data_IF_055683900393
#
_entry.id   IF_055683900393
#
_cell.length_a   1.000
_cell.length_b   1.000
_cell.length_c   1.000
_cell.angle_alpha   90.00
_cell.angle_beta   90.00
_cell.angle_gamma   90.00
#
_symmetry.space_group_name_H-M   'P 1'
#
loop_
_entity.id
_entity.type
_entity.pdbx_description
1 polymer ?
#
# COMPACT_ATOMS: atom_id res chain seq x y z
N UNK A 1 -3.73 5.00 19.08
CA UNK A 1 -4.17 5.64 17.82
C UNK A 1 -5.39 6.01 18.06
N UNK A 2 -5.84 7.83 17.64
CA UNK A 2 -6.98 7.79 17.93
C UNK A 2 -7.50 7.45 16.31
N UNK A 3 -8.97 7.32 16.77
CA UNK A 3 -9.71 6.69 15.19
C UNK A 3 -10.56 7.96 15.06
N UNK A 4 -10.99 7.99 14.12
CA UNK A 4 -11.33 9.02 12.70
C UNK A 4 -12.59 8.95 12.80
N UNK A 5 -13.30 9.88 12.50
CA UNK A 5 -15.03 9.58 12.56
C UNK A 5 -14.85 9.65 10.69
N UNK A 6 -15.12 8.49 10.25
CA UNK A 6 -15.09 8.13 8.95
C UNK A 6 -16.02 8.69 8.33
N UNK A 7 -16.16 8.98 7.12
CA UNK A 7 -16.72 9.50 6.09
C UNK A 7 -17.57 8.68 5.12
N UNK A 8 -18.82 8.92 5.11
CA UNK A 8 -19.97 8.06 4.33
C UNK A 8 -19.25 6.59 2.89
N UNK A 9 -18.31 7.76 2.27
CA UNK A 9 -17.72 6.67 1.09
C UNK A 9 -16.58 6.05 1.69
N UNK A 10 -16.19 6.31 3.02
CA UNK A 10 -14.72 5.13 3.60
C UNK A 10 -15.37 4.24 4.29
N UNK A 11 -17.02 4.36 4.98
CA UNK A 11 -17.75 3.39 5.35
C UNK A 11 -17.80 2.31 4.27
N UNK A 12 -18.42 3.37 3.52
CA UNK A 12 -18.94 1.97 1.99
C UNK A 12 -17.91 1.08 1.42
N UNK A 13 -16.89 1.66 1.63
CA UNK A 13 -15.69 0.87 0.27
C UNK A 13 -14.89 0.04 2.00
N UNK A 14 -15.11 0.41 3.26
CA UNK A 14 -15.16 -0.65 4.31
C UNK A 14 -13.88 -0.05 5.02
N UNK A 15 -13.38 1.01 4.30
CA UNK A 15 -12.31 1.29 5.16
C UNK A 15 -12.04 1.74 6.49
N UNK A 16 -11.01 1.50 7.57
CA UNK A 16 -10.96 1.80 8.73
C UNK A 16 -9.69 2.31 8.93
N UNK A 17 -9.77 3.75 8.46
CA UNK A 17 -8.88 5.19 8.76
C UNK A 17 -8.61 5.67 10.11
N UNK A 18 -6.84 5.35 10.49
CA UNK A 18 -6.40 5.75 11.70
C UNK A 18 -5.51 6.96 11.49
N UNK A 19 -5.57 7.78 12.69
CA UNK A 19 -4.57 9.16 12.33
C UNK A 19 -3.24 8.42 12.81
N UNK A 20 -2.26 8.86 11.96
CA UNK A 20 -0.83 8.54 12.26
C UNK A 20 0.03 9.76 13.07
N UNK A 21 0.92 9.33 13.72
CA UNK A 21 1.58 10.29 15.06
C UNK A 21 2.20 11.31 14.17
N UNK A 22 2.12 11.29 12.83
CA UNK A 22 3.09 11.87 11.99
C UNK A 22 2.38 13.75 11.80
N UNK A 23 2.83 14.90 12.52
CA UNK A 23 2.29 15.67 12.25
C UNK A 23 2.94 16.86 11.15
N UNK A 24 2.19 16.94 10.04
CA UNK A 24 2.22 17.26 8.50
C UNK A 24 2.01 18.87 8.46
N UNK A 25 2.21 19.78 9.03
CA UNK A 25 1.37 21.35 8.91
C UNK A 25 2.01 21.50 8.08
N UNK A 26 1.28 22.58 7.02
CA UNK A 26 1.00 23.06 5.88
C UNK A 26 2.01 24.16 5.86
N UNK A 27 3.65 23.82 5.20
CA UNK A 27 4.44 25.08 4.68
C UNK A 27 5.45 24.94 6.35
N UNK A 28 5.45 23.80 6.91
CA UNK A 28 6.41 24.07 8.31
C UNK A 28 7.52 22.65 7.86
N UNK A 29 8.23 22.71 7.66
CA UNK A 29 9.62 22.06 7.71
C UNK A 29 9.63 21.63 8.83
N UNK A 30 10.17 20.52 9.07
CA UNK A 30 10.53 19.24 10.42
C UNK A 30 11.73 18.67 9.63
N UNK A 31 13.07 18.81 10.69
CA UNK A 31 14.16 18.01 10.46
C UNK A 31 14.46 16.92 11.39
N UNK A 32 14.47 15.47 11.47
CA UNK A 32 14.45 14.13 12.38
C UNK A 32 13.48 14.66 13.39
N UNK A 33 12.52 14.62 13.24
CA UNK A 33 11.61 14.83 14.40
C UNK A 33 11.32 13.29 14.84
N UNK A 34 11.26 13.59 16.36
CA UNK A 34 11.26 11.80 16.72
C UNK A 34 9.60 11.38 16.56
N UNK A 35 9.07 10.67 16.27
CA UNK A 35 7.67 9.72 16.19
C UNK A 35 7.75 9.28 17.91
N UNK A 36 8.27 8.59 18.11
CA UNK A 36 8.80 7.87 19.01
C UNK A 36 9.82 6.42 19.51
N UNK A 37 9.84 6.48 20.45
CA UNK A 37 10.89 5.16 21.10
C UNK A 37 10.71 4.08 21.43
N UNK A 38 10.78 2.82 21.22
CA UNK A 38 10.42 1.81 21.32
C UNK A 38 11.48 0.92 21.37
N UNK A 39 10.98 -0.16 22.51
CA UNK A 39 12.21 -1.23 22.63
C UNK A 39 10.88 -1.88 22.26
N UNK A 40 11.78 -2.81 20.94
CA UNK A 40 10.97 -3.97 20.55
C UNK A 40 11.65 -5.23 21.16
N UNK A 41 10.38 -5.99 21.36
CA UNK A 41 10.55 -7.63 22.32
C UNK A 41 10.69 -8.71 20.89
N UNK A 42 11.67 -9.55 21.36
CA UNK A 42 12.56 -10.89 20.90
C UNK A 42 10.57 -10.99 19.45
N UNK A 43 9.63 -11.31 19.90
CA UNK A 43 8.74 -11.14 19.16
C UNK A 43 8.12 -10.09 17.97
N UNK A 44 8.13 -9.36 18.63
CA UNK A 44 8.11 -8.33 17.82
C UNK A 44 9.03 -7.88 15.92
N UNK A 45 10.23 -7.95 16.87
CA UNK A 45 10.96 -8.49 15.99
C UNK A 45 10.93 -9.32 14.88
N UNK A 46 10.59 -10.40 15.34
CA UNK A 46 10.57 -11.98 14.93
C UNK A 46 8.81 -11.43 13.83
N UNK A 47 8.27 -10.88 14.06
CA UNK A 47 6.95 -9.88 13.59
C UNK A 47 7.32 -8.91 12.28
N UNK A 48 8.22 -8.00 12.60
CA UNK A 48 9.07 -7.39 11.70
C UNK A 48 9.70 -7.73 10.58
N UNK A 49 10.71 -8.58 11.12
CA UNK A 49 11.64 -9.77 10.28
C UNK A 49 10.77 -10.54 8.81
N UNK A 50 9.61 -11.01 9.30
CA UNK A 50 8.48 -11.91 8.82
C UNK A 50 7.93 -11.15 7.80
N UNK A 51 7.75 -9.59 7.87
CA UNK A 51 6.82 -8.73 7.42
C UNK A 51 7.49 -8.09 6.42
N UNK A 52 8.95 -7.46 6.83
CA UNK A 52 10.11 -6.96 5.66
C UNK A 52 10.40 -8.05 4.75
N UNK A 53 10.33 -9.67 5.00
CA UNK A 53 10.65 -10.76 3.97
C UNK A 53 9.05 -11.11 3.07
N UNK A 54 8.11 -10.35 3.37
CA UNK A 54 6.96 -10.41 2.49
C UNK A 54 7.10 -8.85 1.90
N UNK A 55 7.34 -8.15 1.99
CA UNK A 55 8.13 -6.94 1.04
C UNK A 55 6.48 -6.01 1.60
N UNK A 56 6.36 -6.07 3.02
CA UNK A 56 5.16 -5.58 3.38
C UNK A 56 5.57 -4.15 3.78
N UNK A 57 4.65 -3.50 2.78
CA UNK A 57 4.13 -1.87 3.43
C UNK A 57 3.15 -1.03 4.03
N UNK A 58 3.25 -0.10 4.42
CA UNK A 58 2.22 0.55 4.81
C UNK A 58 1.41 1.77 4.14
N UNK A 59 0.39 1.93 3.91
CA UNK A 59 -0.34 3.46 3.21
C UNK A 59 -0.75 4.12 4.28
N UNK A 60 -0.60 5.22 3.34
CA UNK A 60 -1.69 6.81 4.16
C UNK A 60 -1.76 7.57 3.40
N UNK A 61 -2.73 8.87 3.94
CA UNK A 61 -3.21 9.70 2.93
C UNK A 61 -2.90 11.03 3.87
N UNK A 62 -2.72 11.54 2.93
CA UNK A 62 -2.37 13.03 3.25
C UNK A 62 -3.39 13.92 2.43
N UNK A 63 -3.85 14.84 2.32
CA UNK A 63 -4.97 15.78 1.60
C UNK A 63 -5.49 14.79 0.45
N UNK A 64 -6.23 13.66 0.93
CA UNK A 64 -6.64 12.59 0.08
C UNK A 64 -6.03 12.01 -0.85
N UNK A 65 -4.31 12.20 -0.77
CA UNK A 65 -3.41 11.79 -1.79
C UNK A 65 -3.04 10.68 -0.87
N UNK A 66 -2.84 9.10 -1.63
CA UNK A 66 -2.43 7.96 -0.78
C UNK A 66 -0.79 8.05 -1.32
N UNK A 67 -0.32 7.78 -0.34
CA UNK A 67 1.04 7.68 0.03
C UNK A 67 1.22 5.93 0.35
N UNK A 68 2.44 5.40 -0.07
CA UNK A 68 3.06 3.83 0.29
C UNK A 68 4.41 4.41 0.95
N UNK A 69 4.96 3.47 1.21
CA UNK A 69 6.54 3.32 2.08
C UNK A 69 6.77 1.54 2.62
N UNK A 70 7.92 1.13 2.15
CA UNK A 70 8.14 0.07 2.65
C UNK A 70 8.26 -0.04 4.42
N UNK A 71 8.25 -1.35 4.86
CA UNK A 71 8.19 -1.28 6.29
C UNK A 71 9.89 -1.22 6.25
N UNK A 72 10.91 -1.86 5.20
CA UNK A 72 11.97 -2.08 5.97
C UNK A 72 12.69 -2.41 4.04
N UNK A 73 13.89 -3.45 4.39
CA UNK A 73 14.40 -3.65 3.26
C UNK A 73 15.62 -5.06 3.69
N UNK A 74 15.30 -6.39 2.79
CA UNK A 74 15.86 -7.17 2.40
C UNK A 74 17.73 -6.95 1.77
N UNK A 75 18.68 -7.17 2.57
CA UNK A 75 19.96 -7.30 1.69
C UNK A 75 20.33 -8.63 1.48
N UNK A 76 20.22 -8.74 0.64
CA UNK A 76 20.84 -10.20 -0.36
C UNK A 76 22.46 -10.28 -0.60
N UNK A 77 23.11 -9.76 0.11
CA UNK A 77 24.81 -9.32 -0.41
C UNK A 77 25.18 -11.37 -0.98
N UNK A 78 25.02 -11.90 0.59
CA UNK A 78 25.23 -13.21 0.40
C UNK A 78 24.40 -14.51 -0.17
N UNK A 79 25.50 -15.28 -0.84
CA UNK A 79 24.96 -16.47 -1.70
C UNK A 79 23.55 -17.28 -1.01
N UNK A 80 23.80 -17.31 0.18
CA UNK A 80 23.18 -18.28 0.42
C UNK A 80 21.66 -17.29 1.36
N UNK A 81 20.40 -18.29 1.66
CA UNK A 81 19.39 -17.08 2.42
C UNK A 81 19.62 -17.28 3.69
N UNK A 82 20.94 -18.12 4.53
CA UNK A 82 20.64 -17.98 5.82
C UNK A 82 21.96 -16.55 5.62
N UNK A 83 22.46 -16.23 4.99
CA UNK A 83 23.38 -14.39 4.72
C UNK A 83 22.57 -13.97 5.24
N UNK A 84 21.35 -13.79 4.53
CA UNK A 84 20.20 -12.55 4.40
C UNK A 84 20.16 -11.81 5.43
N UNK A 85 20.62 -10.19 5.41
CA UNK A 85 20.42 -9.28 6.16
C UNK A 85 19.04 -8.56 6.15
N UNK A 86 18.20 -8.76 7.64
CA UNK A 86 16.74 -8.13 7.48
C UNK A 86 16.79 -6.67 8.67
N UNK A 87 16.67 -5.22 7.25
CA UNK A 87 16.41 -4.30 8.03
C UNK A 87 15.08 -3.46 8.00
N UNK A 88 14.97 -2.69 9.46
CA UNK A 88 13.80 -2.41 9.33
C UNK A 88 14.00 -0.72 9.06
N UNK A 89 13.53 -0.07 8.79
CA UNK A 89 13.50 1.94 8.48
C UNK A 89 12.99 2.37 9.43
N UNK A 90 13.69 3.15 9.84
CA UNK A 90 13.76 4.07 11.00
C UNK A 90 13.78 5.65 11.03
N UNK A 91 13.87 6.16 10.06
CA UNK A 91 13.72 7.50 9.45
C UNK A 91 12.74 7.66 7.74
N UNK A 92 11.47 8.14 7.94
CA UNK A 92 10.63 8.71 6.95
C UNK A 92 10.62 9.87 6.56
N UNK A 93 11.65 9.92 5.57
CA UNK A 93 10.90 11.77 4.43
C UNK A 93 10.02 12.07 4.22
N UNK A 94 9.13 12.96 3.88
CA UNK A 94 8.11 13.23 3.76
C UNK A 94 8.52 14.56 2.58
N UNK A 95 8.42 14.39 1.06
CA UNK A 95 8.66 15.74 0.29
C UNK A 95 7.35 16.02 -0.10
N UNK A 96 7.01 16.92 0.38
CA UNK A 96 4.88 17.72 -0.08
C UNK A 96 5.43 19.46 -1.03
N UNK A 97 4.99 18.40 -2.12
CA UNK A 97 5.09 19.47 -3.36
C UNK A 97 3.51 20.27 -3.30
N UNK A 98 4.01 21.90 -3.13
CA UNK A 98 2.16 22.31 -2.99
C UNK A 98 2.63 23.64 -4.15
N UNK A 99 1.33 24.03 -4.93
CA UNK A 99 1.16 25.18 -5.55
C UNK A 99 0.23 26.30 -4.77
N UNK A 100 0.85 27.24 -4.52
CA UNK A 100 -0.04 28.39 -3.97
C UNK A 100 -0.39 27.51 -2.70
N UNK A 101 -1.38 27.61 -2.43
CA UNK A 101 -2.22 27.56 -1.01
C UNK A 101 -2.63 26.07 -1.25
N UNK A 102 -2.62 25.18 -2.18
CA UNK A 102 -2.87 23.81 -2.24
C UNK A 102 -1.63 22.74 -2.37
N UNK A 103 -2.05 21.76 -1.56
CA UNK A 103 -0.68 20.22 -1.86
C UNK A 103 -1.64 19.54 -3.32
N UNK A 104 -0.09 19.28 -3.91
CA UNK A 104 0.07 18.76 -5.08
C UNK A 104 0.48 17.25 -5.25
N UNK A 105 1.63 17.15 -4.45
CA UNK A 105 1.77 15.46 -4.45
C UNK A 105 2.61 15.82 -2.88
N UNK A 106 2.82 14.32 -3.12
CA UNK A 106 3.30 13.86 -1.63
C UNK A 106 4.40 12.61 -1.76
N UNK A 107 5.79 12.59 -1.57
CA UNK A 107 6.13 11.73 -1.83
C UNK A 107 6.84 11.22 -0.52
N UNK A 108 6.95 9.59 -0.04
CA UNK A 108 7.85 9.19 0.80
C UNK A 108 9.14 8.94 0.12
N UNK A 109 10.26 8.95 1.11
CA UNK A 109 11.21 8.41 1.46
C UNK A 109 11.79 7.75 2.28
N UNK A 110 12.71 6.89 2.08
CA UNK A 110 12.95 6.21 3.46
C UNK A 110 14.72 6.04 3.53
N UNK A 111 15.27 7.01 4.34
CA UNK A 111 16.99 6.71 4.48
C UNK A 111 17.60 5.85 4.61
N UNK A 112 18.32 5.39 3.61
CA UNK A 112 19.27 3.81 3.07
C UNK A 112 20.30 3.86 4.32
N UNK A 113 20.82 5.15 5.42
CA UNK A 113 21.33 4.85 6.10
C UNK A 113 21.18 4.92 7.59
N UNK A 114 20.00 5.08 7.53
CA UNK A 114 18.88 5.25 8.71
C UNK A 114 18.35 3.71 9.20
N UNK A 115 18.95 2.44 9.10
CA UNK A 115 18.74 1.04 9.40
C UNK A 115 18.39 0.62 10.76
N UNK A 116 17.74 -0.42 11.24
CA UNK A 116 17.87 -1.34 11.99
C UNK A 116 18.01 -2.14 11.88
N UNK A 117 19.17 -3.01 12.24
CA UNK A 117 19.04 -4.96 11.68
C UNK A 117 17.99 -5.51 12.86
N UNK A 118 17.40 -6.43 12.38
CA UNK A 118 16.55 -7.06 12.47
C UNK A 118 16.53 -8.34 11.98
N UNK A 119 17.59 -8.73 11.82
CA UNK A 119 18.33 -10.06 11.68
C UNK A 119 17.95 -11.27 12.61
N UNK A 120 18.22 -10.95 14.06
CA UNK A 120 18.55 -12.03 15.08
C UNK A 120 17.31 -11.45 15.90
N UNK A 121 17.09 -12.84 16.61
CA UNK A 121 15.80 -12.70 17.71
C UNK A 121 16.56 -12.13 19.13
N UNK A 122 16.39 -10.99 19.02
CA UNK A 122 16.62 -10.51 20.20
C UNK A 122 16.55 -8.85 20.51
N UNK A 123 16.04 -8.07 21.40
CA UNK A 123 15.62 -7.28 21.60
C UNK A 123 16.28 -6.15 21.12
N UNK A 124 15.59 -4.89 20.60
CA UNK A 124 16.00 -3.79 19.75
C UNK A 124 15.38 -2.31 20.05
N UNK A 125 16.34 -1.35 20.26
CA UNK A 125 15.74 0.09 20.70
C UNK A 125 15.75 0.43 19.74
N UNK A 126 14.40 1.10 19.31
CA UNK A 126 14.23 1.30 17.83
C UNK A 126 13.71 3.08 18.13
N UNK A 127 14.31 4.27 17.80
CA UNK A 127 13.89 5.76 17.42
C UNK A 127 13.27 6.17 16.07
N UNK A 128 12.05 5.96 15.97
CA UNK A 128 11.15 6.19 15.12
C UNK A 128 11.77 7.95 14.52
N UNK A 129 11.57 8.06 13.67
CA UNK A 129 12.30 9.72 12.93
C UNK A 129 11.46 9.99 11.54
N UNK A 130 10.60 11.24 11.81
CA UNK A 130 10.80 11.87 10.34
C UNK A 130 11.19 13.24 9.86
N UNK A 131 11.50 13.42 8.57
CA UNK A 131 11.96 14.81 8.26
C UNK A 131 10.86 14.98 6.89
N UNK A 132 9.95 15.98 7.01
CA UNK A 132 9.33 17.45 6.28
C UNK A 132 9.67 18.19 5.51
N UNK A 133 9.86 18.24 4.36
CA UNK A 133 10.22 19.06 3.50
C UNK A 133 9.06 19.92 2.35
N UNK A 134 9.09 20.89 2.27
CA UNK A 134 7.81 21.78 1.29
C UNK A 134 8.81 21.97 0.01
N UNK A 135 8.34 21.58 -1.37
CA UNK A 135 8.88 21.99 -2.32
C UNK A 135 8.04 23.03 -3.58
N UNK A 136 7.98 24.04 -3.64
CA UNK A 136 7.04 24.57 -5.17
C UNK A 136 7.13 24.08 -6.10
N UNK A 137 5.71 23.90 -6.56
CA UNK A 137 5.89 23.40 -8.07
C UNK A 137 4.72 24.22 -8.92
N UNK A 138 5.08 24.11 -10.19
CA UNK A 138 3.93 24.96 -11.06
C UNK A 138 2.89 23.73 -12.18
N UNK A 139 2.68 22.24 -11.34
CA UNK A 139 1.48 21.79 -11.43
C UNK A 139 0.61 22.43 -10.88
N UNK A 140 -0.80 22.11 -11.66
CA UNK A 140 -2.00 22.53 -11.43
C UNK A 140 -2.48 21.58 -10.45
N UNK A 141 -3.48 22.44 -9.76
CA UNK A 141 -4.22 21.12 -8.79
C UNK A 141 -5.00 20.55 -9.36
N UNK A 142 -6.04 20.67 -10.48
CA UNK A 142 -6.29 19.44 -11.24
C UNK A 142 -5.95 18.29 -11.97
N UNK A 143 -4.79 18.48 -12.43
CA UNK A 143 -3.85 17.66 -12.71
C UNK A 143 -3.11 16.86 -11.91
N UNK A 144 -3.61 16.97 -9.97
CA UNK A 144 -2.71 16.37 -8.45
C UNK A 144 -3.22 14.94 -9.26
N UNK A 145 -3.93 14.39 -9.25
CA UNK A 145 -4.56 13.30 -9.21
C UNK A 145 -4.22 11.97 -10.68
N UNK A 146 -3.34 12.86 -11.41
CA UNK A 146 -3.09 12.01 -12.70
C UNK A 146 -1.31 10.98 -12.64
N UNK A 147 -0.71 11.72 -11.39
CA UNK A 147 0.26 10.88 -10.84
C UNK A 147 -0.46 9.47 -10.56
N UNK A 148 -1.54 9.18 -9.78
CA UNK A 148 -1.75 8.49 -9.04
C UNK A 148 -2.82 7.42 -9.57
N UNK A 149 -3.38 8.24 -11.42
CA UNK A 149 -4.51 6.98 -11.63
C UNK A 149 -3.79 5.88 -12.60
N UNK A 150 -2.17 6.57 -12.77
CA UNK A 150 -1.04 5.57 -13.82
C UNK A 150 -0.49 4.78 -12.21
N UNK A 151 -0.43 5.28 -11.29
CA UNK A 151 0.14 4.15 -10.26
C UNK A 151 -0.88 3.04 -9.79
N UNK A 152 -1.69 3.63 -9.62
CA UNK A 152 -2.85 2.75 -9.12
C UNK A 152 -2.84 1.25 -9.53
N UNK A 153 -1.81 1.10 -11.52
CA UNK A 153 -1.71 -0.14 -11.92
C UNK A 153 -0.81 -0.88 -11.97
N UNK A 154 -0.24 -0.97 -10.50
CA UNK A 154 0.88 -1.42 -10.05
C UNK A 154 0.45 -2.77 -9.84
N UNK A 155 1.85 -3.26 -10.28
CA UNK A 155 1.26 -4.86 -11.05
C UNK A 155 0.64 -6.06 -10.87
N UNK A 156 0.82 -6.03 -9.48
CA UNK A 156 0.03 -7.81 -9.14
C UNK A 156 -1.27 -7.66 -8.90
N UNK A 157 -2.06 -6.84 -8.71
CA UNK A 157 -3.39 -6.63 -8.49
C UNK A 157 -4.16 -6.88 -9.71
N UNK A 158 -3.49 -6.41 -11.08
CA UNK A 158 -4.41 -6.42 -12.66
C UNK A 158 -4.36 -7.78 -12.80
N UNK A 159 -3.76 -8.80 -12.87
CA UNK A 159 -3.19 -10.19 -13.13
C UNK A 159 -4.22 -11.04 -12.59
N UNK A 160 -4.96 -10.95 -11.34
CA UNK A 160 -5.67 -11.67 -10.77
C UNK A 160 -7.54 -11.65 -10.88
N UNK A 161 -7.90 -10.60 -11.30
CA UNK A 161 -9.44 -10.47 -11.80
C UNK A 161 -9.57 -10.69 -13.23
N UNK A 162 -8.37 -10.82 -14.13
CA UNK A 162 -8.87 -11.18 -15.53
C UNK A 162 -9.14 -12.58 -14.91
N UNK A 163 -8.41 -13.46 -14.36
CA UNK A 163 -8.57 -15.01 -14.82
C UNK A 163 -10.29 -15.32 -14.28
N UNK A 164 -10.88 -14.46 -13.37
CA UNK A 164 -11.94 -14.64 -12.44
C UNK A 164 -13.14 -14.57 -13.68
N UNK A 165 -12.78 -13.80 -14.29
CA UNK A 165 -13.37 -12.85 -15.76
C UNK A 165 -13.64 -14.39 -16.82
N UNK A 166 -12.34 -14.34 -17.20
CA UNK A 166 -13.09 -15.47 -18.44
C UNK A 166 -13.13 -16.93 -17.36
N UNK A 167 -13.04 -17.15 -15.90
CA UNK A 167 -13.59 -18.40 -15.70
C UNK A 167 -15.24 -18.39 -15.70
N UNK A 168 -15.70 -17.17 -15.28
CA UNK A 168 -17.19 -17.02 -15.22
C UNK A 168 -17.64 -16.85 -16.56
N UNK A 169 -17.38 -16.34 -17.43
CA UNK A 169 -17.77 -16.14 -19.14
C UNK A 169 -17.55 -17.34 -19.38
N UNK A 170 -16.65 -18.07 -19.41
CA UNK A 170 -16.60 -19.50 -19.99
C UNK A 170 -17.78 -20.52 -18.96
N UNK A 171 -18.23 -20.16 -18.25
CA UNK A 171 -19.24 -21.27 -17.26
C UNK A 171 -20.46 -20.40 -18.05
N UNK A 172 -20.72 -19.51 -18.52
CA UNK A 172 -22.25 -18.66 -18.56
C UNK A 172 -22.30 -19.27 -20.37
N UNK A 173 -21.32 -19.12 -21.03
CA UNK A 173 -21.34 -19.98 -22.36
C UNK A 173 -21.44 -21.32 -22.36
N UNK A 174 -21.25 -22.38 -21.43
CA UNK A 174 -21.44 -23.38 -21.35
C UNK A 174 -22.85 -23.80 -20.49
N UNK A 175 -23.63 -22.93 -19.62
CA UNK A 175 -24.55 -23.38 -19.43
C UNK A 175 -25.59 -23.28 -20.47
N UNK A 176 -25.34 -22.09 -21.14
CA UNK A 176 -26.65 -20.95 -22.34
C UNK A 176 -26.20 -22.27 -23.70
N UNK A 177 -25.01 -22.98 -23.86
CA UNK A 177 -25.16 -23.80 -24.90
C UNK A 177 -26.22 -25.14 -24.30
N UNK A 178 -25.57 -25.70 -23.23
CA UNK A 178 -26.69 -26.65 -22.67
C UNK A 178 -27.81 -26.19 -22.79
N UNK A 179 -28.23 -25.49 -21.92
CA UNK A 179 -29.84 -24.87 -21.85
C UNK A 179 -30.24 -25.49 -23.79
N UNK A 180 -29.53 -23.95 -24.27
CA UNK A 180 -30.16 -24.51 -25.61
C UNK A 180 -30.15 -25.83 -26.32
N UNK A 181 -29.18 -26.44 -25.94
CA UNK A 181 -29.04 -28.10 -26.49
C UNK A 181 -30.72 -28.77 -25.93
N UNK A 182 -31.14 -28.16 -24.78
CA UNK A 182 -32.12 -29.01 -24.21
C UNK A 182 -33.54 -28.55 -24.96
N UNK A 183 -33.76 -27.06 -24.80
CA UNK A 183 -34.58 -26.57 -25.51
C UNK A 183 -35.08 -27.10 -26.95
N UNK A 184 -33.96 -27.03 -27.71
CA UNK A 184 -34.00 -27.77 -28.42
C UNK A 184 -34.82 -29.18 -28.89
N UNK A 185 -33.72 -30.14 -28.02
CA UNK A 185 -34.31 -30.96 -27.90
C UNK A 185 -36.30 -31.60 -27.51
N UNK A 186 -36.81 -30.84 -26.63
CA UNK A 186 -37.93 -30.57 -26.10
C UNK A 186 -38.46 -30.35 -27.01
N UNK A 187 -37.97 -29.01 -28.04
CA UNK A 187 -38.85 -28.86 -29.25
C UNK A 187 -39.31 -29.43 -30.59
N UNK A 188 -38.07 -30.03 -30.62
CA UNK A 188 -37.92 -31.28 -31.98
C UNK A 188 -38.82 -32.34 -31.77
N UNK A 189 -38.92 -32.57 -30.17
CA UNK A 189 -39.72 -34.01 -29.96
C UNK A 189 -41.19 -33.16 -29.45
N UNK A 190 -41.89 -32.08 -29.44
CA UNK A 190 -43.09 -31.01 -29.44
C UNK A 190 -43.49 -31.62 -30.78
N UNK A 191 -42.58 -30.89 -32.14
CA UNK A 191 -43.25 -30.67 -33.23
C UNK A 191 -42.82 -32.19 -34.16
N UNK A 192 -42.82 -32.95 -33.50
CA UNK A 192 -42.23 -34.36 -34.51
C UNK A 192 -43.44 -35.40 -33.56
N UNK A 193 -44.52 -34.48 -33.12
CA UNK A 193 -45.86 -35.83 -32.87
C UNK A 193 -46.74 -34.90 -33.77
#
# INVERSE_FOLDING_TARGET
MKEKKEALGEVLNGDRLVSAPYQLDFLREKDSEVVCKKRLSKEEVGQFRAAVKKDYYFQMYYDDLPIWGFIGKVDKEGKDPSDFKYYLFKHIHFDIFYNKDRVIEINVRTDPNALVDVTEDKEVDVEFLYTVKWKDTNTPFDKRMDKYSQSSSLPHHLEIHWFSIINSCVTVLLLTGFLATILMRVLKNDFVK
#
